data_IF_198664255844
#
_entry.id   IF_198664255844
#
_cell.length_a   1.000
_cell.length_b   1.000
_cell.length_c   1.000
_cell.angle_alpha   90.00
_cell.angle_beta   90.00
_cell.angle_gamma   90.00
#
_symmetry.space_group_name_H-M   'P 1'
#
loop_
_entity.id
_entity.type
_entity.pdbx_description
1 polymer ?
#
# COMPACT_ATOMS: atom_id res chain seq x y z
N UNK A 1 -3.01 19.66 4.71
CA UNK A 1 -3.52 18.31 4.70
C UNK A 1 -4.34 17.55 5.31
N UNK A 2 -5.32 17.02 5.05
CA UNK A 2 -6.74 16.66 5.85
C UNK A 2 -6.35 14.88 5.86
N UNK A 3 -6.64 14.37 6.80
CA UNK A 3 -6.09 12.84 6.63
C UNK A 3 -7.67 12.36 6.95
N UNK A 4 -8.27 11.15 6.73
CA UNK A 4 -9.72 10.16 6.98
C UNK A 4 -8.61 8.84 7.66
N UNK A 5 -8.70 8.65 8.60
CA UNK A 5 -7.99 7.06 8.88
C UNK A 5 -8.91 6.05 8.99
N UNK A 6 -8.32 5.11 8.62
CA UNK A 6 -9.21 3.51 8.62
C UNK A 6 -10.48 3.95 7.99
N UNK A 7 -10.47 4.00 6.70
CA UNK A 7 -11.92 4.02 6.52
C UNK A 7 -12.29 2.84 5.74
N UNK A 8 -13.73 2.70 5.23
CA UNK A 8 -13.70 1.73 5.41
C UNK A 8 -14.13 1.20 3.51
N UNK A 9 -13.54 0.34 2.73
CA UNK A 9 -13.98 0.32 1.56
C UNK A 9 -14.57 -1.67 1.56
N UNK A 10 -16.03 -1.45 1.04
CA UNK A 10 -16.79 -2.66 1.15
C UNK A 10 -16.21 -3.21 -0.45
N UNK A 11 -15.71 -4.47 -0.41
CA UNK A 11 -15.72 -5.19 -1.38
C UNK A 11 -17.09 -6.05 -2.63
N UNK A 12 -17.27 -7.22 -2.63
CA UNK A 12 -17.86 -7.60 -3.55
C UNK A 12 -18.29 -8.89 -3.08
N UNK A 13 -17.79 -9.26 -1.84
CA UNK A 13 -18.21 -10.08 -1.13
C UNK A 13 -18.82 -9.75 0.28
N UNK A 14 -18.54 -8.65 0.50
CA UNK A 14 -19.09 -7.44 1.66
C UNK A 14 -17.81 -7.94 2.44
N UNK A 15 -16.75 -8.57 2.50
CA UNK A 15 -15.28 -7.64 3.46
C UNK A 15 -14.94 -6.37 3.36
N UNK A 16 -14.51 -5.87 3.99
CA UNK A 16 -13.99 -4.53 4.53
C UNK A 16 -12.54 -4.31 4.58
N UNK A 17 -12.21 -3.56 3.72
CA UNK A 17 -10.50 -3.56 3.30
C UNK A 17 -10.76 -2.04 4.01
N UNK A 18 -8.97 -1.53 4.54
CA UNK A 18 -9.11 -0.59 5.57
C UNK A 18 -8.09 0.30 4.76
N UNK A 19 -8.42 1.72 4.50
CA UNK A 19 -7.39 2.65 3.98
C UNK A 19 -7.39 3.67 4.57
N UNK A 20 -6.19 4.50 4.57
CA UNK A 20 -5.86 5.47 4.95
C UNK A 20 -6.14 6.64 3.94
N UNK A 21 -6.48 7.89 3.85
CA UNK A 21 -6.54 8.93 3.20
C UNK A 21 -6.06 9.93 3.09
N UNK A 22 -4.65 10.46 2.58
CA UNK A 22 -4.58 12.11 2.62
C UNK A 22 -4.46 12.89 1.71
N UNK A 23 -5.29 13.85 1.72
CA UNK A 23 -5.73 14.84 0.61
C UNK A 23 -5.35 16.48 0.78
N UNK A 24 -5.29 17.20 0.12
CA UNK A 24 -5.49 18.32 0.02
C UNK A 24 -6.70 18.95 1.04
N UNK A 25 -6.39 19.72 2.13
CA UNK A 25 -7.22 20.56 3.07
C UNK A 25 -8.15 21.15 2.16
N UNK A 26 -7.82 21.83 0.95
CA UNK A 26 -9.27 23.08 -0.18
C UNK A 26 -9.97 22.03 -0.46
N UNK A 27 -10.92 22.38 -0.30
CA UNK A 27 -12.18 21.54 -1.32
C UNK A 27 -11.86 21.56 -2.78
N UNK A 28 -12.01 20.21 -3.43
CA UNK A 28 -11.83 19.90 -4.91
C UNK A 28 -11.94 18.36 -5.27
N UNK A 29 -11.75 18.07 -6.78
CA UNK A 29 -11.67 16.54 -6.86
C UNK A 29 -9.94 16.90 -6.92
N UNK A 30 -9.78 15.76 -6.84
CA UNK A 30 -7.77 15.25 -7.00
C UNK A 30 -7.84 14.22 -7.53
N UNK A 31 -6.44 14.21 -8.30
CA UNK A 31 -6.02 12.65 -8.78
C UNK A 31 -5.34 12.05 -7.58
N UNK A 32 -6.09 10.53 -7.72
CA UNK A 32 -5.78 9.58 -6.67
C UNK A 32 -4.58 8.77 -6.82
N UNK A 33 -3.08 8.54 -6.10
CA UNK A 33 -2.70 8.30 -5.84
C UNK A 33 -2.49 6.96 -4.85
N UNK A 34 -2.73 5.43 -5.51
CA UNK A 34 -3.28 3.99 -4.59
C UNK A 34 -2.34 3.24 -4.37
N UNK A 35 -1.86 3.14 -3.28
CA UNK A 35 -0.83 1.74 -2.82
C UNK A 35 -1.53 0.48 -2.57
N UNK A 36 -2.10 -0.56 -2.81
CA UNK A 36 -2.49 -1.46 -1.60
C UNK A 36 -1.69 -2.83 -1.65
N UNK A 37 -1.24 -3.27 -0.59
CA UNK A 37 -0.61 -3.87 -0.10
C UNK A 37 -0.23 -5.11 1.21
N UNK A 38 0.08 -5.84 1.71
CA UNK A 38 0.35 -6.23 3.07
C UNK A 38 1.16 -5.82 4.24
N UNK A 39 1.71 -4.44 4.10
CA UNK A 39 2.75 -4.01 4.45
C UNK A 39 2.68 -3.35 6.15
N UNK A 40 1.16 -3.08 6.36
CA UNK A 40 0.05 -2.43 7.23
C UNK A 40 0.39 -0.65 7.02
N UNK A 41 -0.65 -0.36 6.09
CA UNK A 41 -0.69 1.27 6.23
C UNK A 41 -0.28 2.18 7.59
N UNK A 42 -0.51 1.68 9.19
CA UNK A 42 -0.57 2.05 10.50
C UNK A 42 1.37 2.07 10.48
N UNK A 43 2.03 1.03 9.95
CA UNK A 43 3.43 0.81 10.82
C UNK A 43 4.34 2.05 10.19
N UNK A 44 5.14 2.68 10.72
CA UNK A 44 5.85 3.85 10.63
C UNK A 44 7.23 3.13 9.83
N UNK A 45 7.64 3.70 8.27
CA UNK A 45 8.68 3.05 7.80
C UNK A 45 9.90 3.00 9.29
N UNK A 46 10.10 3.86 9.97
CA UNK A 46 11.56 3.90 11.21
C UNK A 46 10.85 2.91 11.75
N UNK A 47 9.78 2.31 12.31
CA UNK A 47 9.80 1.11 13.05
C UNK A 47 10.06 -0.06 12.36
N UNK A 48 9.12 -0.15 11.36
CA UNK A 48 9.17 -1.63 10.17
C UNK A 48 10.47 -2.18 9.57
N UNK A 49 11.53 -0.89 9.00
CA UNK A 49 12.35 -1.14 8.35
C UNK A 49 13.34 -0.10 9.07
N UNK A 50 13.66 0.01 10.37
CA UNK A 50 14.97 0.70 10.70
C UNK A 50 16.35 1.15 10.52
N UNK A 51 16.76 0.11 9.79
CA UNK A 51 17.86 -0.08 8.96
C UNK A 51 17.88 0.52 7.61
N UNK A 52 16.66 -0.46 6.96
CA UNK A 52 16.70 0.83 5.92
C UNK A 52 16.43 2.48 5.65
N UNK A 53 15.22 3.05 6.45
CA UNK A 53 15.08 3.98 7.10
C UNK A 53 16.65 4.72 7.47
N UNK A 54 17.65 4.57 8.56
CA UNK A 54 18.33 5.10 8.55
C UNK A 54 19.32 5.48 7.46
N UNK A 55 19.48 3.89 6.62
CA UNK A 55 20.30 4.32 5.22
C UNK A 55 19.55 5.38 4.22
N UNK A 56 18.61 5.30 4.25
CA UNK A 56 18.01 6.35 3.21
C UNK A 56 18.51 7.77 3.77
N UNK A 57 18.10 7.96 5.03
CA UNK A 57 18.01 9.56 5.70
C UNK A 57 19.77 10.03 5.74
N UNK A 58 20.31 8.86 5.83
CA UNK A 58 21.93 9.58 6.11
C UNK A 58 22.85 9.17 4.71
N UNK A 59 22.60 8.56 3.34
CA UNK A 59 23.21 8.49 2.09
C UNK A 59 22.52 9.56 1.77
N UNK A 60 21.58 9.38 2.09
CA UNK A 60 20.28 10.15 0.80
C UNK A 60 19.22 11.83 1.81
N UNK A 61 19.96 12.35 2.44
CA UNK A 61 19.51 13.17 2.81
C UNK A 61 18.18 14.58 2.25
N UNK A 62 18.47 14.38 1.44
CA UNK A 62 17.70 15.34 0.21
C UNK A 62 16.41 14.69 -0.08
N UNK A 63 16.18 13.23 0.14
CA UNK A 63 15.05 12.43 0.39
C UNK A 63 14.48 13.07 1.46
N UNK A 64 14.67 13.40 2.46
CA UNK A 64 14.02 13.84 3.88
C UNK A 64 14.11 15.48 3.83
N UNK A 65 14.67 16.02 2.84
CA UNK A 65 14.52 17.65 3.63
C UNK A 65 13.38 18.27 3.00
N UNK A 66 12.48 17.46 2.33
CA UNK A 66 10.79 18.18 2.09
C UNK A 66 9.93 17.37 2.89
N UNK A 67 10.46 16.83 3.71
CA UNK A 67 8.74 16.13 4.45
C UNK A 67 9.34 15.68 5.49
N UNK A 68 8.11 15.58 7.06
CA UNK A 68 8.27 15.56 8.05
C UNK A 68 9.11 13.63 8.60
N UNK A 69 8.78 12.95 7.62
CA UNK A 69 9.16 11.34 7.38
C UNK A 69 7.85 10.98 8.58
N UNK A 70 6.92 11.67 8.96
CA UNK A 70 5.91 11.53 9.75
C UNK A 70 4.88 10.23 9.22
N UNK A 71 4.39 10.23 8.52
CA UNK A 71 3.63 9.72 6.63
C UNK A 71 4.31 9.10 6.07
N UNK A 72 5.60 8.48 6.40
CA UNK A 72 6.25 7.42 5.60
C UNK A 72 5.79 5.92 5.82
N UNK A 73 5.66 5.32 4.92
CA UNK A 73 5.85 3.70 5.31
C UNK A 73 6.89 3.00 4.16
N UNK A 74 7.17 1.78 4.84
CA UNK A 74 7.92 1.19 3.34
C UNK A 74 7.14 1.40 2.06
N UNK A 75 8.30 1.29 0.88
CA UNK A 75 7.65 1.12 -0.38
C UNK A 75 6.45 2.00 -1.11
N UNK A 76 6.14 2.65 0.07
CA UNK A 76 4.78 3.75 -0.37
C UNK A 76 5.49 5.37 -1.36
N UNK A 77 4.17 5.98 -1.71
CA UNK A 77 4.98 7.35 -1.54
C UNK A 77 4.27 8.50 -0.55
N UNK A 78 5.15 9.42 -0.16
CA UNK A 78 5.29 10.13 1.02
C UNK A 78 3.95 11.28 0.92
N UNK A 79 2.97 11.79 1.54
CA UNK A 79 1.64 11.87 1.47
C UNK A 79 2.15 13.53 1.47
N UNK A 80 3.17 14.26 2.39
CA UNK A 80 4.03 15.51 2.28
C UNK A 80 4.42 15.99 1.06
N UNK A 81 4.48 15.30 0.21
CA UNK A 81 5.35 15.37 -1.10
C UNK A 81 4.22 15.75 -2.20
N UNK A 82 3.34 14.72 -2.21
CA UNK A 82 2.08 14.84 -3.65
C UNK A 82 0.96 15.27 -3.14
N UNK A 83 0.53 15.58 -1.53
CA UNK A 83 -0.53 16.28 -1.61
C UNK A 83 -0.37 17.60 -1.29
N UNK A 84 1.08 18.32 -1.18
CA UNK A 84 1.21 19.49 -1.55
C UNK A 84 0.88 19.81 -3.27
N UNK A 85 1.54 18.70 -4.25
CA UNK A 85 1.09 18.81 -5.38
C UNK A 85 -0.34 19.05 -5.94
N UNK A 86 -1.67 18.68 -4.98
CA UNK A 86 -2.38 18.36 -5.19
C UNK A 86 -3.31 16.68 -5.60
N UNK A 87 -2.65 16.15 -5.12
CA UNK A 87 -2.94 15.11 -5.23
C UNK A 87 -3.45 14.59 -3.94
N UNK A 88 -4.41 13.33 -4.19
CA UNK A 88 -4.99 12.37 -2.82
C UNK A 88 -4.01 11.19 -2.86
N UNK A 89 -3.69 10.84 -1.55
CA UNK A 89 -2.74 9.91 -1.75
C UNK A 89 -3.85 8.64 -1.24
N UNK A 90 -4.28 7.10 -0.90
CA UNK A 90 -5.02 6.41 -0.59
C UNK A 90 -3.76 5.36 -0.39
N UNK A 91 -3.87 4.97 1.01
CA UNK A 91 -3.13 3.89 1.27
C UNK A 91 -3.80 2.43 1.85
N UNK A 92 -4.00 1.29 1.36
CA UNK A 92 -4.87 0.80 1.63
C UNK A 92 -4.05 -0.95 1.36
N UNK A 93 -4.53 -1.68 3.11
CA UNK A 93 -4.14 -2.71 3.93
C UNK A 93 -4.99 -3.78 3.09
N UNK A 94 -4.02 -4.68 2.11
CA UNK A 94 -4.87 -6.15 1.66
C UNK A 94 -5.49 -7.13 2.54
N UNK A 95 -6.47 -7.57 1.65
CA UNK A 95 -7.11 -8.63 2.45
C UNK A 95 -6.00 -9.87 3.41
N UNK A 96 -6.58 -9.18 5.02
CA UNK A 96 -6.10 -10.45 5.60
C UNK A 96 -4.86 -10.01 6.11
N UNK A 97 -4.07 -8.50 5.73
CA UNK A 97 -3.00 -8.05 5.85
C UNK A 97 -3.10 -6.56 7.35
N UNK A 98 -2.43 -5.87 7.94
CA UNK A 98 -2.23 -4.72 8.56
C UNK A 98 -4.21 -4.67 9.37
N UNK A 99 -5.11 -4.17 9.53
CA UNK A 99 -5.99 -3.66 9.65
C UNK A 99 -7.21 -3.96 8.92
N UNK A 100 -7.19 -4.70 7.76
CA UNK A 100 -8.03 -5.40 7.24
C UNK A 100 -7.69 -7.01 7.25
N UNK A 101 -9.38 -7.18 7.66
CA UNK A 101 -9.58 -8.67 7.74
C UNK A 101 -9.79 -9.43 6.95
N UNK A 102 -9.67 -11.22 7.00
CA UNK A 102 -10.02 -12.21 6.01
C UNK A 102 -8.98 -13.00 5.53
N UNK A 103 -8.15 -13.32 4.81
CA UNK A 103 -7.48 -14.68 4.50
C UNK A 103 -6.38 -14.00 3.88
N UNK A 104 -5.18 -13.69 4.05
CA UNK A 104 -3.71 -13.34 3.00
C UNK A 104 -4.06 -14.63 1.89
N UNK A 105 -3.89 -14.38 0.73
CA UNK A 105 -3.50 -14.91 -1.14
C UNK A 105 -2.50 -14.02 -1.22
N UNK A 106 -1.67 -14.11 -1.36
CA UNK A 106 -0.54 -12.92 -2.07
C UNK A 106 -0.67 -13.47 -3.66
N UNK A 107 -1.22 -12.37 -3.90
CA UNK A 107 -1.15 -12.08 -5.96
C UNK A 107 -2.16 -13.31 -6.33
N UNK A 108 -3.30 -13.80 -5.67
CA UNK A 108 -4.25 -14.69 -6.59
C UNK A 108 -5.49 -13.54 -7.07
N UNK A 109 -6.42 -14.54 -7.91
CA UNK A 109 -7.00 -13.59 -8.22
C UNK A 109 -8.07 -12.82 -7.20
N UNK A 110 -8.39 -13.48 -5.89
CA UNK A 110 -8.81 -12.69 -5.21
C UNK A 110 -8.34 -11.22 -5.02
N UNK A 111 -6.91 -11.11 -4.37
CA UNK A 111 -6.43 -10.29 -4.03
C UNK A 111 -6.48 -8.97 -5.20
N UNK A 112 -6.28 -9.35 -6.91
CA UNK A 112 -6.40 -8.83 -7.78
C UNK A 112 -7.57 -7.79 -8.55
N UNK A 113 -8.50 -8.36 -7.32
CA UNK A 113 -9.52 -8.15 -7.95
C UNK A 113 -10.15 -7.45 -6.40
N UNK A 114 -9.85 -7.28 -5.74
CA UNK A 114 -10.13 -6.06 -4.17
C UNK A 114 -8.96 -5.04 -4.76
N UNK A 115 -8.24 -5.32 -5.34
CA UNK A 115 -7.40 -3.98 -6.18
C UNK A 115 -8.02 -2.96 -7.09
N UNK A 116 -8.47 -4.21 -8.24
CA UNK A 116 -9.86 -3.19 -8.80
C UNK A 116 -10.59 -3.04 -8.87
N UNK A 117 -11.63 -3.66 -7.42
CA UNK A 117 -12.49 -2.93 -6.45
C UNK A 117 -12.42 -1.38 -6.26
N UNK A 118 -11.13 -1.34 -5.62
CA UNK A 118 -10.78 -0.25 -5.08
C UNK A 118 -10.19 0.60 -5.90
N UNK A 119 -9.40 0.78 -6.79
CA UNK A 119 -9.07 1.52 -7.79
C UNK A 119 -10.79 2.03 -8.71
N UNK A 120 -12.07 1.37 -8.16
CA UNK A 120 -13.41 2.02 -9.09
C UNK A 120 -13.50 2.50 -8.11
N UNK A 121 -13.58 2.01 -6.55
CA UNK A 121 -14.32 2.93 -5.47
C UNK A 121 -13.27 4.23 -5.44
N UNK A 122 -12.37 4.47 -5.84
CA UNK A 122 -11.38 5.47 -5.08
C UNK A 122 -12.06 6.53 -6.78
N UNK A 123 -11.97 5.94 -7.59
CA UNK A 123 -12.56 7.03 -8.90
C UNK A 123 -13.60 7.36 -9.20
N UNK A 124 -14.81 7.08 -8.09
CA UNK A 124 -16.35 7.51 -8.00
C UNK A 124 -16.07 8.33 -6.65
N UNK A 125 -15.51 8.61 -5.84
CA UNK A 125 -15.73 9.47 -4.83
C UNK A 125 -15.82 10.79 -4.95
N UNK A 126 -16.44 11.43 -4.21
CA UNK A 126 -16.47 13.13 -4.56
C UNK A 126 -14.94 14.55 -4.26
N UNK A 127 -14.17 13.72 -3.43
CA UNK A 127 -13.18 14.06 -3.65
C UNK A 127 -11.93 13.50 -4.91
N UNK A 128 -12.09 12.60 -5.42
CA UNK A 128 -11.75 12.16 -6.47
C UNK A 128 -12.23 12.62 -8.25
N UNK A 129 -10.83 12.99 -9.07
CA UNK A 129 -11.29 12.93 -9.84
C UNK A 129 -11.37 12.31 -11.26
N UNK A 130 -11.35 11.58 -10.78
CA UNK A 130 -12.25 10.09 -11.92
C UNK A 130 -10.79 9.22 -12.27
N UNK A 131 -9.62 9.99 -12.16
CA UNK A 131 -8.32 9.22 -12.64
C UNK A 131 -7.39 8.88 -11.53
N UNK A 132 -7.48 7.70 -11.18
CA UNK A 132 -6.50 6.47 -10.28
C UNK A 132 -4.87 6.53 -10.41
N UNK A 133 -4.21 6.39 -10.25
CA UNK A 133 -2.93 6.02 -10.55
C UNK A 133 -2.24 5.40 -9.25
N UNK A 134 -1.53 4.26 -9.97
CA UNK A 134 -0.77 3.10 -9.26
C UNK A 134 0.87 3.91 -8.81
N UNK A 135 1.06 3.59 -7.58
CA UNK A 135 2.11 3.87 -7.03
C UNK A 135 3.18 3.32 -6.07
N UNK A 136 4.11 2.50 -5.97
CA UNK A 136 5.02 1.41 -5.24
C UNK A 136 5.67 0.94 -6.05
N UNK A 137 6.72 0.22 -4.54
CA UNK A 137 7.73 -0.21 -4.79
C UNK A 137 7.79 -2.22 -4.70
N UNK A 138 8.35 -3.32 -5.33
CA UNK A 138 8.27 -3.93 -5.46
C UNK A 138 6.97 -4.89 -5.42
N UNK A 139 6.25 -5.33 -4.22
CA UNK A 139 5.16 -5.77 -4.13
C UNK A 139 4.00 -5.56 -4.05
N UNK A 140 3.98 -4.08 -4.33
CA UNK A 140 3.06 -2.89 -4.54
C UNK A 140 3.17 -2.68 -6.52
N UNK A 141 4.49 -3.21 -6.43
CA UNK A 141 4.65 -2.61 -8.37
C UNK A 141 4.52 -3.84 -8.89
N UNK A 142 4.23 -5.16 -8.36
CA UNK A 142 4.15 -6.30 -8.69
C UNK A 142 2.32 -6.40 -9.08
N UNK A 143 1.61 -5.70 -8.53
CA UNK A 143 0.06 -5.72 -8.02
C UNK A 143 -0.30 -4.85 -8.94
N UNK A 144 0.20 -4.16 -9.33
CA UNK A 144 0.01 -3.15 -10.71
C UNK A 144 -0.26 -3.88 -12.23
N UNK A 145 0.64 -5.27 -12.39
CA UNK A 145 0.32 -5.44 -13.71
C UNK A 145 -0.80 -6.39 -13.83
N UNK A 146 -0.82 -7.56 -12.40
CA UNK A 146 -2.39 -7.97 -11.78
C UNK A 146 -3.41 -6.96 -12.26
N UNK A 147 -3.71 -5.89 -11.45
CA UNK A 147 -4.47 -5.27 -11.74
C UNK A 147 -5.21 -4.46 -13.04
N UNK A 148 -4.01 -4.02 -14.01
CA UNK A 148 -4.01 -3.57 -15.41
C UNK A 148 -4.84 -4.73 -16.20
N UNK A 149 -4.58 -5.75 -15.80
CA UNK A 149 -5.16 -7.06 -16.91
C UNK A 149 -6.51 -7.02 -17.22
N UNK A 150 -6.86 -6.80 -16.08
CA UNK A 150 -8.57 -6.41 -15.53
C UNK A 150 -9.31 -4.94 -16.15
N UNK A 151 -8.47 -4.00 -17.15
CA UNK A 151 -8.64 -2.89 -17.01
C UNK A 151 -9.42 -2.19 -16.42
N UNK A 152 -9.19 -1.63 -15.59
CA UNK A 152 -10.46 -1.04 -14.58
C UNK A 152 -10.54 0.48 -15.24
N UNK A 153 -11.59 1.01 -15.10
CA UNK A 153 -12.13 2.17 -15.68
C UNK A 153 -11.31 3.35 -15.23
N UNK A 154 -11.19 3.73 -14.27
CA UNK A 154 -10.66 4.88 -13.37
C UNK A 154 -8.88 4.63 -13.42
N UNK A 155 -8.58 3.88 -13.80
CA UNK A 155 -7.02 3.55 -14.07
C UNK A 155 -6.34 4.22 -14.76
N UNK A 156 -5.66 5.45 -14.41
CA UNK A 156 -5.13 6.49 -15.44
C UNK A 156 -3.63 6.27 -15.56
N UNK A 157 -3.24 5.65 -14.77
CA UNK A 157 -1.20 5.69 -14.97
C UNK A 157 -1.37 4.72 -13.93
N UNK A 158 0.27 4.35 -14.41
CA UNK A 158 1.17 2.86 -13.29
C UNK A 158 2.55 3.70 -13.26
N UNK A 159 3.04 3.33 -12.27
CA UNK A 159 4.28 3.65 -11.58
C UNK A 159 4.90 2.20 -11.23
N UNK A 160 5.20 0.92 -12.32
CA UNK A 160 5.78 0.26 -11.94
C UNK A 160 7.27 0.10 -11.78
N UNK A 161 7.61 0.18 -10.28
CA UNK A 161 8.92 0.57 -9.78
C UNK A 161 9.33 -1.02 -8.87
N UNK A 162 10.44 -1.29 -9.92
CA UNK A 162 10.98 -2.37 -9.56
C UNK A 162 9.81 -3.78 -9.00
N UNK A 163 8.87 -4.15 -9.80
CA UNK A 163 8.22 -5.04 -10.15
C UNK A 163 8.08 -5.93 -10.93
N UNK A 164 8.52 -7.39 -10.41
CA UNK A 164 8.55 -8.41 -11.47
C UNK A 164 7.00 -8.63 -12.06
N UNK A 165 7.32 -9.11 -13.31
CA UNK A 165 6.16 -9.40 -14.26
C UNK A 165 5.90 -10.83 -14.68
N UNK A 166 6.74 -11.92 -14.27
CA UNK A 166 6.74 -13.10 -14.41
C UNK A 166 6.79 -14.48 -13.22
N UNK A 167 5.91 -14.73 -12.63
CA UNK A 167 5.86 -15.48 -11.12
C UNK A 167 6.98 -16.50 -11.28
N UNK A 168 7.28 -17.17 -12.60
CA UNK A 168 8.42 -18.46 -12.72
C UNK A 168 9.81 -17.41 -12.77
N UNK A 169 9.59 -16.93 -13.56
CA UNK A 169 10.74 -16.52 -14.16
C UNK A 169 11.83 -15.69 -13.74
N UNK A 170 11.05 -14.68 -12.70
CA UNK A 170 11.71 -13.16 -12.53
C UNK A 170 11.78 -13.55 -11.09
N UNK A 171 10.62 -14.41 -9.91
CA UNK A 171 10.22 -14.25 -8.55
C UNK A 171 10.69 -15.61 -7.91
N UNK A 172 9.96 -16.92 -8.35
CA UNK A 172 9.87 -18.16 -8.03
C UNK A 172 11.31 -19.07 -7.99
N UNK A 173 11.72 -18.76 -9.24
CA UNK A 173 12.78 -19.80 -9.99
C UNK A 173 13.94 -19.10 -11.07
N UNK A 174 15.40 -19.01 -10.77
CA UNK A 174 16.07 -18.63 -11.46
C UNK A 174 16.52 -19.50 -12.10
N UNK A 175 16.50 -19.63 -13.62
CA UNK A 175 17.18 -20.81 -14.25
C UNK A 175 16.45 -22.09 -14.41
N UNK A 176 15.26 -22.17 -13.70
CA UNK A 176 14.62 -23.52 -12.86
C UNK A 176 14.91 -23.97 -11.78
N UNK A 177 15.82 -22.86 -10.82
CA UNK A 177 16.57 -23.03 -9.67
C UNK A 177 15.32 -22.13 -8.77
N UNK A 178 14.93 -22.92 -7.76
CA UNK A 178 14.02 -22.50 -6.59
C UNK A 178 14.96 -21.07 -5.87
N UNK A 179 14.27 -19.85 -6.26
CA UNK A 179 14.62 -19.11 -5.05
C UNK A 179 13.53 -19.17 -3.29
N UNK A 180 14.66 -19.07 -2.82
CA UNK A 180 14.60 -18.71 -1.40
C UNK A 180 13.99 -17.55 -0.71
N UNK A 181 13.83 -16.70 -1.42
CA UNK A 181 13.54 -15.76 -0.71
C UNK A 181 12.16 -15.15 -0.48
N UNK A 182 10.97 -15.81 -1.29
CA UNK A 182 9.75 -15.75 -0.87
C UNK A 182 9.13 -16.06 0.15
N UNK A 183 10.04 -17.61 0.76
CA UNK A 183 9.73 -18.20 1.84
C UNK A 183 10.12 -16.93 3.58
N UNK A 184 11.27 -16.27 3.34
CA UNK A 184 12.06 -15.42 4.29
C UNK A 184 11.34 -14.34 4.11
N UNK A 185 10.68 -13.90 3.10
CA UNK A 185 10.05 -12.22 3.35
C UNK A 185 8.58 -12.72 3.44
N UNK A 186 7.75 -13.97 3.40
CA UNK A 186 6.61 -14.07 3.80
C UNK A 186 6.63 -13.82 5.18
N UNK A 187 7.51 -14.72 5.94
CA UNK A 187 7.73 -14.75 7.67
C UNK A 187 8.08 -13.79 8.19
N UNK A 188 9.35 -12.77 7.16
CA UNK A 188 9.19 -11.55 8.04
C UNK A 188 8.71 -9.92 8.01
N UNK A 189 7.90 -10.57 6.40
CA UNK A 189 7.15 -8.63 5.98
C UNK A 189 5.53 -8.74 6.21
N UNK A 190 5.34 -10.06 6.30
CA UNK A 190 3.84 -10.20 5.89
C UNK A 190 3.09 -10.77 7.27
N UNK A 191 4.36 -12.10 8.12
CA UNK A 191 3.14 -12.73 9.33
C UNK A 191 3.39 -11.79 10.37
N UNK A 192 4.36 -10.90 10.49
CA UNK A 192 4.65 -9.87 11.17
C UNK A 192 3.96 -8.99 11.37
N UNK A 193 2.88 -8.56 10.79
CA UNK A 193 1.74 -7.61 10.39
C UNK A 193 0.64 -8.44 9.84
N UNK A 194 0.51 -9.53 10.32
CA UNK A 194 -1.13 -10.07 9.23
C UNK A 194 -2.16 -9.15 10.33
N UNK A 195 -3.28 -9.59 9.73
CA UNK A 195 -4.20 -9.44 10.34
C UNK A 195 -4.54 -10.57 11.74
N UNK A 196 -5.25 -9.54 12.81
CA UNK A 196 -5.45 -10.25 13.68
C UNK A 196 -4.28 -10.76 14.89
N UNK A 197 -3.20 -10.32 14.84
CA UNK A 197 -1.85 -10.07 16.00
C UNK A 197 -2.92 -8.96 17.01
N UNK A 198 -3.31 -8.73 16.98
CA UNK A 198 -4.26 -7.60 17.87
C UNK A 198 -3.40 -6.60 19.00
N UNK A 199 -3.16 -6.81 19.74
CA UNK A 199 -1.84 -6.16 21.10
C UNK A 199 -0.52 -6.92 21.04
N UNK A 200 -0.48 -7.88 20.43
CA UNK A 200 0.65 -8.84 19.92
C UNK A 200 1.61 -7.76 18.64
N UNK A 201 0.41 -7.28 18.01
CA UNK A 201 1.23 -6.16 16.77
C UNK A 201 1.99 -5.26 17.53
N UNK A 202 2.58 -4.25 15.84
CA UNK A 202 3.04 -3.21 16.54
C UNK A 202 1.18 -2.27 16.99
N UNK A 203 1.88 -0.94 17.61
CA UNK A 203 0.75 0.27 17.26
C UNK A 203 1.20 1.42 16.36
N UNK A 204 0.24 2.21 16.23
CA UNK A 204 0.44 3.20 15.31
C UNK A 204 0.99 4.37 16.42
N UNK A 205 2.16 4.86 15.27
CA UNK A 205 2.59 6.30 16.20
C UNK A 205 1.67 7.35 16.10
N UNK A 206 0.75 7.47 14.88
CA UNK A 206 -0.06 8.19 14.71
C UNK A 206 -1.49 8.51 15.05
N UNK A 207 -2.36 7.38 15.03
CA UNK A 207 -3.63 6.95 15.47
C UNK A 207 -3.58 6.53 16.90
N UNK A 208 -2.54 5.77 17.24
CA UNK A 208 -2.15 5.04 18.79
C UNK A 208 -3.07 3.60 18.67
N UNK A 209 -3.54 3.16 17.27
CA UNK A 209 -4.57 2.23 17.14
C UNK A 209 -3.82 1.47 16.85
N UNK A 210 -3.93 -0.16 16.74
CA UNK A 210 -3.60 -1.22 17.07
C UNK A 210 -3.05 -1.50 14.89
N UNK A 211 -1.88 -1.74 14.54
CA UNK A 211 -1.38 -1.85 13.32
C UNK A 211 -2.22 -3.15 12.46
N UNK A 212 -2.42 -3.71 13.25
CA UNK A 212 -2.97 -5.37 13.00
C UNK A 212 -4.33 -5.75 13.20
N UNK A 213 -5.05 -4.65 13.06
CA UNK A 213 -6.16 -4.95 13.75
C UNK A 213 -6.80 -5.36 14.65
N UNK A 214 -8.14 -5.47 15.69
CA UNK A 214 -8.32 -5.81 16.89
C UNK A 214 -8.34 -7.27 16.69
#
# INVERSE_FOLDING_TARGET
MRIDWDIPIVMDDGLVLRADLFRPGVEGRHPVLLSYGPYAKGLAFQDGYPSAWQRMISEHPEVGSASSGKYQNWEVVDPEKWVPQGYACLRIDSRGAGRSPGRIEHFAPRETQDLYQSIEWAGVQAWSSGKVGLNGISYYAINQWHAASLQPLHLAAMCVWEGAADWYRDMTHHGGILCTFWANWYDMQVKTVQYGLGERGPRSRLTDLAVCGD
#
